data_IF_098942062049
#
_entry.id   IF_098942062049
#
_cell.length_a   1.000
_cell.length_b   1.000
_cell.length_c   1.000
_cell.angle_alpha   90.00
_cell.angle_beta   90.00
_cell.angle_gamma   90.00
#
_symmetry.space_group_name_H-M   'P 1'
#
loop_
_entity.id
_entity.type
_entity.pdbx_description
1 polymer ?
#
# COMPACT_ATOMS: atom_id res chain seq x y z
N UNK A 1 15.77 51.61 32.75
CA UNK A 1 17.09 51.69 31.78
C UNK A 1 17.68 50.01 31.29
N UNK A 2 16.33 49.51 30.47
CA UNK A 2 17.12 48.76 29.54
C UNK A 2 18.19 47.90 29.47
N UNK A 3 18.01 46.81 29.55
CA UNK A 3 17.87 46.13 28.43
C UNK A 3 17.26 44.63 28.50
N UNK A 4 15.97 44.05 28.32
CA UNK A 4 15.68 43.94 26.72
C UNK A 4 15.99 42.51 26.84
N UNK A 5 14.98 41.49 27.16
CA UNK A 5 14.41 40.61 26.85
C UNK A 5 14.92 39.91 25.41
N UNK A 6 15.34 39.14 25.10
CA UNK A 6 15.53 38.10 23.66
C UNK A 6 16.46 37.49 23.45
N UNK A 7 16.28 36.13 24.04
CA UNK A 7 16.10 35.22 22.56
C UNK A 7 15.42 33.58 23.03
N UNK A 8 14.53 34.18 23.09
CA UNK A 8 13.01 32.39 22.85
C UNK A 8 13.42 32.03 21.49
N UNK A 9 13.15 30.93 21.78
CA UNK A 9 12.87 30.53 20.44
C UNK A 9 13.55 30.05 18.59
N UNK A 10 14.30 29.65 18.64
CA UNK A 10 15.09 29.01 17.36
C UNK A 10 15.22 27.57 17.06
N UNK A 11 14.33 27.05 17.61
CA UNK A 11 14.12 24.98 17.51
C UNK A 11 12.57 24.47 16.84
N UNK A 12 12.18 25.65 16.21
CA UNK A 12 11.46 24.99 14.95
C UNK A 12 11.56 24.43 14.28
N UNK A 13 11.43 23.16 14.11
CA UNK A 13 10.55 21.94 13.10
C UNK A 13 11.29 21.66 11.97
N UNK A 14 12.18 20.41 12.07
CA UNK A 14 12.53 19.33 10.96
C UNK A 14 11.32 18.67 10.99
N UNK A 15 10.08 18.87 10.76
CA UNK A 15 9.39 18.11 10.78
C UNK A 15 9.12 17.46 9.42
N UNK A 16 9.89 16.44 9.00
CA UNK A 16 10.07 16.34 8.44
C UNK A 16 8.87 15.20 7.32
N UNK A 17 8.41 15.64 6.51
CA UNK A 17 7.08 14.92 5.71
C UNK A 17 7.84 13.54 5.92
N UNK A 18 6.63 12.54 6.41
CA UNK A 18 7.07 11.05 6.76
C UNK A 18 6.86 10.44 4.84
N UNK A 19 7.29 10.81 3.57
CA UNK A 19 7.20 9.98 2.44
C UNK A 19 6.91 8.55 2.71
N UNK A 20 6.27 7.79 2.21
CA UNK A 20 6.26 6.78 2.13
C UNK A 20 7.12 5.74 1.44
N UNK A 21 8.12 5.18 1.48
CA UNK A 21 9.07 4.92 0.94
C UNK A 21 8.77 4.19 -0.82
N UNK A 22 9.55 4.64 -1.46
CA UNK A 22 8.93 3.90 -3.26
C UNK A 22 8.69 2.07 -2.88
N UNK A 23 8.07 1.95 -3.92
CA UNK A 23 7.89 0.53 -4.22
C UNK A 23 9.34 -0.22 -4.49
N UNK A 24 10.14 -1.30 -4.02
CA UNK A 24 10.40 -2.04 -4.80
C UNK A 24 10.58 -2.38 -6.37
N UNK A 25 11.68 -2.17 -6.73
CA UNK A 25 11.88 -1.70 -8.19
C UNK A 25 11.09 -3.33 -8.81
N UNK A 26 10.46 -3.19 -9.86
CA UNK A 26 10.20 -4.47 -10.41
C UNK A 26 11.39 -5.69 -10.75
N UNK A 27 12.81 -5.39 -11.12
CA UNK A 27 13.90 -6.07 -11.31
C UNK A 27 14.21 -6.46 -10.53
N UNK A 28 13.90 -6.27 -9.32
CA UNK A 28 14.53 -6.78 -7.60
C UNK A 28 13.82 -7.53 -6.98
N UNK A 29 12.27 -8.18 -7.17
CA UNK A 29 11.38 -9.11 -7.09
C UNK A 29 11.71 -9.83 -7.46
N UNK A 30 11.78 -11.03 -6.61
CA UNK A 30 12.26 -12.53 -6.10
C UNK A 30 11.17 -13.31 -7.02
N UNK A 31 11.52 -14.79 -7.62
CA UNK A 31 10.30 -15.32 -8.28
C UNK A 31 8.92 -15.13 -7.87
N UNK A 32 8.62 -15.59 -6.46
CA UNK A 32 7.40 -15.33 -5.83
C UNK A 32 6.77 -14.03 -6.16
N UNK A 33 7.71 -13.07 -5.74
CA UNK A 33 7.13 -11.46 -5.98
C UNK A 33 6.47 -11.33 -7.47
N UNK A 34 7.39 -11.66 -8.44
CA UNK A 34 7.41 -11.45 -10.20
C UNK A 34 6.26 -12.38 -10.71
N UNK A 35 5.52 -13.70 -9.70
CA UNK A 35 4.93 -14.47 -9.59
C UNK A 35 3.30 -13.50 -8.98
N UNK A 36 3.58 -13.66 -7.98
CA UNK A 36 2.44 -11.73 -7.64
C UNK A 36 2.36 -11.12 -8.03
N UNK A 37 2.76 -10.17 -8.75
CA UNK A 37 2.60 -9.31 -9.51
C UNK A 37 2.00 -9.47 -11.00
N UNK A 38 2.41 -10.93 -11.75
CA UNK A 38 1.43 -11.45 -12.09
C UNK A 38 0.12 -11.47 -12.11
N UNK A 39 0.10 -12.32 -11.09
CA UNK A 39 -1.91 -12.52 -10.15
C UNK A 39 -2.09 -10.56 -10.10
N UNK A 40 -1.51 -9.76 -9.92
CA UNK A 40 -2.01 -8.47 -9.52
C UNK A 40 -2.54 -7.54 -10.77
N UNK A 41 -1.89 -8.01 -11.80
CA UNK A 41 -1.93 -7.74 -13.62
C UNK A 41 -3.22 -8.29 -13.61
N UNK A 42 -3.25 -9.61 -13.63
CA UNK A 42 -4.56 -10.19 -14.05
C UNK A 42 -5.67 -9.75 -13.51
N UNK A 43 -5.64 -9.72 -11.99
CA UNK A 43 -7.08 -9.86 -11.11
C UNK A 43 -7.27 -8.35 -10.64
N UNK A 44 -6.19 -7.48 -10.67
CA UNK A 44 -6.26 -6.23 -9.97
C UNK A 44 -5.99 -4.95 -10.65
N UNK A 45 -5.11 -5.11 -11.65
CA UNK A 45 -4.61 -4.25 -12.74
C UNK A 45 -5.59 -3.35 -13.33
N UNK A 46 -7.23 -4.07 -13.85
CA UNK A 46 -7.84 -2.91 -14.21
C UNK A 46 -8.87 -1.96 -13.27
N UNK A 47 -8.53 -2.25 -12.09
CA UNK A 47 -9.21 -1.88 -10.99
C UNK A 47 -8.50 -0.56 -10.47
N UNK A 48 -7.13 -1.51 -10.10
CA UNK A 48 -6.04 -0.84 -9.20
C UNK A 48 -4.72 -0.43 -9.95
N UNK A 49 -4.10 0.44 -9.23
CA UNK A 49 -2.98 1.36 -9.84
C UNK A 49 -1.88 0.26 -8.24
N UNK A 50 -0.77 0.15 -8.85
CA UNK A 50 0.28 -0.80 -7.67
C UNK A 50 1.48 0.34 -7.53
N UNK A 51 2.17 0.96 -8.68
CA UNK A 51 2.54 1.49 -8.22
C UNK A 51 2.80 3.48 -8.60
N UNK A 52 1.53 3.72 -9.02
CA UNK A 52 1.04 5.15 -9.09
C UNK A 52 0.12 5.45 -7.90
N UNK A 53 0.53 6.56 -7.31
CA UNK A 53 -0.14 7.51 -6.43
C UNK A 53 -1.28 8.11 -7.20
N UNK A 54 -2.32 7.67 -8.06
CA UNK A 54 -3.58 7.90 -8.22
C UNK A 54 -4.75 6.49 -8.33
N UNK A 55 -5.78 7.55 -8.16
CA UNK A 55 -7.15 6.31 -8.30
C UNK A 55 -7.23 6.27 -9.77
N UNK A 56 -8.01 5.09 -9.71
CA UNK A 56 -7.98 4.41 -11.40
C UNK A 56 -9.94 3.70 -11.42
N UNK A 57 -10.29 2.46 -10.62
CA UNK A 57 -11.80 2.31 -10.15
C UNK A 57 -11.38 2.11 -9.35
N UNK A 58 -10.53 1.82 -8.33
CA UNK A 58 -10.38 1.57 -6.86
C UNK A 58 -9.25 2.54 -6.59
N UNK A 59 -8.68 2.59 -5.42
CA UNK A 59 -7.82 3.47 -4.49
C UNK A 59 -5.91 2.62 -5.07
N UNK A 60 -5.74 3.86 -5.22
CA UNK A 60 -3.72 2.79 -5.24
C UNK A 60 -3.76 2.23 -4.20
N UNK A 61 -3.20 1.44 -4.33
CA UNK A 61 -2.32 0.26 -3.67
C UNK A 61 -0.72 0.64 -3.13
N UNK A 62 -0.31 1.45 -4.08
CA UNK A 62 1.26 1.48 -3.51
C UNK A 62 1.72 2.05 -1.83
N UNK A 63 2.24 1.50 -1.57
CA UNK A 63 2.68 1.11 0.37
C UNK A 63 1.20 0.95 0.81
N UNK A 64 0.53 -0.17 0.55
CA UNK A 64 -0.90 -0.56 1.01
C UNK A 64 -0.49 -1.12 2.70
N UNK A 65 0.33 -1.98 2.52
CA UNK A 65 1.32 -2.11 4.19
C UNK A 65 1.93 -1.13 4.58
N UNK A 66 3.01 0.02 4.10
CA UNK A 66 3.75 1.11 4.38
C UNK A 66 2.17 2.26 5.29
N UNK A 67 1.40 1.96 5.39
CA UNK A 67 0.01 2.62 6.17
C UNK A 67 -0.58 1.92 7.18
N UNK A 68 -0.84 2.45 8.39
CA UNK A 68 -1.52 1.44 9.26
C UNK A 68 -2.49 0.79 9.37
N UNK A 69 -3.83 1.41 8.03
CA UNK A 69 -4.94 1.29 8.32
C UNK A 69 -5.42 1.29 6.69
N UNK A 70 -6.09 0.58 6.33
CA UNK A 70 -6.67 0.44 5.09
C UNK A 70 -7.97 1.21 4.45
N UNK A 71 -8.38 2.09 3.45
CA UNK A 71 -9.20 2.52 3.44
C UNK A 71 -10.51 2.88 4.22
N UNK A 72 -11.13 1.33 4.50
CA UNK A 72 -12.04 0.85 4.81
C UNK A 72 -11.84 1.12 6.39
N UNK A 73 -10.87 2.10 7.26
CA UNK A 73 -10.29 1.57 8.79
C UNK A 73 -9.75 0.95 9.38
N UNK A 74 -10.07 -0.48 8.17
CA UNK A 74 -9.06 -1.80 8.75
C UNK A 74 -7.65 -1.88 9.13
N UNK A 75 -7.01 -2.33 10.24
CA UNK A 75 -5.49 -2.71 10.06
C UNK A 75 -5.16 -3.34 8.52
N UNK A 76 -4.18 -2.35 8.13
CA UNK A 76 -3.13 -2.74 6.97
C UNK A 76 -2.33 -4.24 7.26
N UNK A 77 -2.75 -5.24 7.39
CA UNK A 77 -2.24 -6.44 7.48
C UNK A 77 -3.08 -7.58 6.79
N UNK A 78 -2.32 -8.51 6.37
CA UNK A 78 -2.55 -9.94 5.53
C UNK A 78 -4.05 -10.64 6.17
N UNK A 79 -4.38 -10.60 7.10
CA UNK A 79 -5.67 -10.92 7.27
C UNK A 79 -6.66 -10.07 7.00
N UNK A 80 -6.70 -8.96 7.28
CA UNK A 80 -7.58 -7.99 6.49
C UNK A 80 -7.77 -7.99 5.01
N UNK A 81 -6.25 -7.60 4.53
CA UNK A 81 -6.44 -7.52 2.82
C UNK A 81 -6.69 -8.98 2.41
N UNK A 82 -6.43 -10.07 2.43
CA UNK A 82 -6.87 -11.18 1.82
C UNK A 82 -8.59 -11.33 2.22
N UNK A 83 -8.70 -11.22 3.82
CA UNK A 83 -10.78 -11.08 3.80
C UNK A 83 -10.83 -10.13 2.23
N UNK A 84 -10.51 -9.01 2.52
CA UNK A 84 -11.04 -8.34 1.30
C UNK A 84 -10.96 -8.43 -0.40
N UNK A 85 -9.82 -8.97 -0.36
CA UNK A 85 -9.97 -9.76 -1.97
C UNK A 85 -10.42 -11.07 -1.98
N UNK A 86 -10.95 -11.98 -0.95
CA UNK A 86 -11.42 -13.45 -1.17
C UNK A 86 -13.10 -12.63 -0.93
N UNK A 87 -13.59 -11.67 -0.57
CA UNK A 87 -15.37 -11.40 -0.26
C UNK A 87 -15.47 -10.37 -1.28
N UNK A 88 -14.39 -9.75 -1.41
CA UNK A 88 -14.91 -8.19 -1.94
C UNK A 88 -15.09 -7.36 -0.57
N UNK A 89 -15.41 -5.63 -1.21
CA UNK A 89 -15.76 -4.66 -0.35
C UNK A 89 -16.39 -3.67 -1.33
N UNK A 90 -17.62 -3.64 -0.85
CA UNK A 90 -18.42 -2.01 -1.45
C UNK A 90 -18.40 -2.77 -3.01
N UNK A 91 -17.65 -1.99 -3.84
CA UNK A 91 -17.72 -1.84 -5.49
C UNK A 91 -16.60 -2.90 -6.03
N UNK A 92 -15.44 -3.61 -4.99
CA UNK A 92 -14.96 -4.00 -5.08
C UNK A 92 -15.13 -5.68 -5.39
N UNK A 93 -15.29 -6.23 -6.30
CA UNK A 93 -15.69 -7.51 -6.58
C UNK A 93 -14.59 -9.05 -5.75
N UNK A 94 -15.25 -9.63 -5.20
CA UNK A 94 -14.65 -11.33 -4.97
C UNK A 94 -13.52 -11.74 -5.89
N UNK A 95 -12.71 -11.83 -5.56
CA UNK A 95 -11.60 -12.82 -6.25
C UNK A 95 -11.51 -14.18 -6.14
N UNK A 96 -11.87 -14.50 -4.25
CA UNK A 96 -11.72 -15.69 -3.87
C UNK A 96 -12.16 -16.79 -4.76
N UNK A 97 -13.00 -16.81 -5.60
CA UNK A 97 -13.02 -18.40 -6.81
C UNK A 97 -12.37 -17.58 -8.10
N UNK A 98 -11.66 -16.97 -8.04
CA UNK A 98 -10.77 -16.75 -9.12
C UNK A 98 -9.47 -17.29 -9.40
N UNK A 99 -8.55 -17.25 -8.74
CA UNK A 99 -7.22 -17.31 -8.07
C UNK A 99 -7.15 -18.57 -7.15
N UNK A 100 -6.26 -19.48 -6.61
CA UNK A 100 -5.83 -20.44 -5.56
C UNK A 100 -5.29 -20.06 -4.70
N UNK A 101 -4.89 -20.65 -3.98
CA UNK A 101 -3.93 -20.47 -2.61
C UNK A 101 -2.93 -20.14 -2.86
N UNK A 102 -1.67 -20.18 -3.76
CA UNK A 102 -0.73 -19.71 -4.49
C UNK A 102 -0.61 -18.70 -4.87
N UNK A 103 -1.54 -18.53 -5.55
CA UNK A 103 -1.49 -17.07 -6.26
C UNK A 103 -1.95 -16.27 -5.57
N UNK A 104 -3.23 -16.73 -4.52
CA UNK A 104 -3.39 -15.81 -3.39
C UNK A 104 -1.93 -15.49 -2.23
N UNK A 105 -0.88 -16.12 -2.29
CA UNK A 105 0.29 -16.25 -1.12
C UNK A 105 1.23 -14.98 -2.14
N UNK A 106 1.20 -15.20 -3.57
CA UNK A 106 2.37 -14.76 -4.29
C UNK A 106 1.90 -13.24 -4.13
N UNK A 107 0.54 -13.09 -4.52
CA UNK A 107 -0.49 -11.73 -4.35
C UNK A 107 0.26 -10.93 -3.24
N UNK A 108 -0.18 -11.95 -1.89
CA UNK A 108 0.18 -10.60 -0.51
C UNK A 108 1.80 -10.55 -0.84
N UNK A 109 2.57 -11.25 -0.80
CA UNK A 109 3.95 -11.11 -1.20
C UNK A 109 4.86 -10.18 -2.23
N UNK A 110 3.93 -10.11 -3.15
CA UNK A 110 3.69 -8.62 -4.33
C UNK A 110 3.66 -7.56 -3.77
N UNK A 111 2.40 -7.65 -2.80
CA UNK A 111 1.83 -6.09 -1.97
C UNK A 111 2.71 -5.79 -1.31
N UNK A 112 3.42 -6.93 -0.20
CA UNK A 112 4.31 -6.10 0.58
C UNK A 112 5.59 -5.35 -0.05
N UNK A 113 5.84 -5.26 -1.33
CA UNK A 113 6.97 -4.89 -2.01
C UNK A 113 6.78 -3.11 -2.24
N UNK A 114 5.32 -3.08 -2.22
CA UNK A 114 4.55 -2.17 -2.22
C UNK A 114 4.88 -0.54 -1.28
#
# INVERSE_FOLDING_TARGET
>A
MVRASFLLMLACALAGCKSVPPPTPLSQLNEQQMHGHAVFQTHCGSCHYDRRDAALHGPSLLGVYKRPYLPSGAPANDERVTATILHGHGLMPAAGNSMDQQDLDDLLAYLHTL
#
